data_IF_141961456216
#
_entry.id   IF_141961456216
#
_cell.length_a   1.000
_cell.length_b   1.000
_cell.length_c   1.000
_cell.angle_alpha   90.00
_cell.angle_beta   90.00
_cell.angle_gamma   90.00
#
_symmetry.space_group_name_H-M   'P 1'
#
loop_
_entity.id
_entity.type
_entity.pdbx_description
1 polymer ?
#
# COMPACT_ATOMS: atom_id res chain seq x y z
N UNK A 1 5.58 -6.38 -5.46
CA UNK A 1 6.78 -5.03 -4.89
C UNK A 1 8.07 -5.21 -5.78
N UNK A 2 9.16 -6.65 -5.03
CA UNK A 2 10.05 -6.27 -6.59
C UNK A 2 10.70 -5.43 -7.22
N UNK A 3 9.42 -5.77 -8.57
CA UNK A 3 9.29 -5.16 -9.89
C UNK A 3 9.58 -3.51 -10.03
N UNK A 4 8.54 -2.90 -8.96
CA UNK A 4 8.09 -1.52 -8.69
C UNK A 4 9.74 -0.90 -7.89
N UNK A 5 10.35 -1.71 -7.28
CA UNK A 5 11.18 -0.86 -6.60
C UNK A 5 12.73 -0.96 -7.73
N UNK A 6 12.95 -2.06 -8.30
CA UNK A 6 13.82 -1.55 -9.22
C UNK A 6 13.64 -0.54 -10.60
N UNK A 7 12.10 -0.63 -10.69
CA UNK A 7 11.66 0.41 -11.82
C UNK A 7 12.36 1.25 -10.99
N UNK A 8 11.53 2.34 -9.31
CA UNK A 8 12.27 3.35 -9.23
C UNK A 8 13.37 3.59 -9.08
N UNK A 9 14.61 2.80 -8.50
CA UNK A 9 15.78 2.33 -8.29
C UNK A 9 16.41 2.93 -9.99
N UNK A 10 15.71 2.62 -11.27
CA UNK A 10 15.93 2.99 -12.21
C UNK A 10 15.67 4.18 -12.30
N UNK A 11 15.23 5.41 -12.16
CA UNK A 11 15.05 6.19 -12.73
C UNK A 11 13.58 6.96 -12.48
N UNK A 12 12.81 6.13 -11.91
CA UNK A 12 11.63 6.46 -11.84
C UNK A 12 10.82 7.05 -12.08
N UNK A 13 10.32 6.63 -13.71
CA UNK A 13 9.38 7.69 -14.72
C UNK A 13 8.03 8.05 -14.44
N UNK A 14 7.56 7.19 -13.77
CA UNK A 14 6.24 7.46 -13.28
C UNK A 14 5.88 7.47 -11.72
N UNK A 15 6.72 8.50 -11.20
CA UNK A 15 6.72 9.00 -9.80
C UNK A 15 6.21 7.84 -8.42
N UNK A 16 6.59 6.60 -8.79
CA UNK A 16 6.78 5.66 -7.42
C UNK A 16 7.00 5.81 -6.06
N UNK A 17 6.49 5.79 -5.11
CA UNK A 17 7.07 5.71 -3.76
C UNK A 17 7.37 4.42 -3.61
N UNK A 18 8.32 4.31 -2.82
CA UNK A 18 8.91 3.10 -1.84
C UNK A 18 8.84 3.52 -0.08
N UNK A 19 7.47 2.72 -0.08
CA UNK A 19 7.50 3.01 1.50
C UNK A 19 8.31 2.08 2.38
N UNK A 20 8.68 2.18 3.62
CA UNK A 20 9.48 1.05 4.27
C UNK A 20 9.16 1.43 5.95
N UNK A 21 8.69 0.92 6.52
CA UNK A 21 7.82 0.69 7.85
C UNK A 21 9.59 1.02 8.70
N UNK A 22 10.14 0.33 8.72
CA UNK A 22 11.79 0.38 9.41
C UNK A 22 12.94 -0.20 8.65
N UNK A 23 13.89 0.49 8.14
CA UNK A 23 15.34 0.51 8.05
C UNK A 23 16.55 0.35 9.04
N UNK A 24 17.50 -0.70 8.74
CA UNK A 24 17.51 -1.50 7.73
C UNK A 24 16.77 -3.12 7.69
N UNK A 25 16.18 -3.25 8.75
CA UNK A 25 15.01 -4.50 9.53
C UNK A 25 13.65 -4.17 9.21
N UNK A 26 13.22 -3.92 7.70
CA UNK A 26 11.94 -3.86 7.83
C UNK A 26 11.11 -5.25 7.19
N UNK A 27 9.65 -4.64 8.22
CA UNK A 27 8.68 -5.53 8.19
C UNK A 27 7.75 -5.60 7.27
N UNK A 28 7.76 -4.07 6.63
CA UNK A 28 6.18 -4.18 5.55
C UNK A 28 7.50 -3.25 4.12
N UNK A 29 7.64 -3.80 3.19
CA UNK A 29 7.57 -2.81 2.17
C UNK A 29 6.50 -2.08 1.26
N UNK A 30 5.74 -1.26 0.90
CA UNK A 30 4.60 -0.73 0.29
C UNK A 30 5.45 -0.01 -0.89
N UNK A 31 4.49 0.01 -2.15
CA UNK A 31 4.65 0.65 -3.25
C UNK A 31 3.89 1.04 -3.16
N UNK A 32 3.32 2.53 -4.20
CA UNK A 32 1.98 3.15 -4.82
C UNK A 32 2.83 4.09 -5.29
N UNK A 33 1.62 4.98 -6.54
CA UNK A 33 1.63 6.03 -7.05
C UNK A 33 2.18 7.52 -6.18
N UNK A 34 2.91 8.69 -6.16
CA UNK A 34 2.75 9.68 -5.30
C UNK A 34 1.30 10.16 -5.56
N UNK A 35 0.80 10.25 -4.34
CA UNK A 35 -0.51 10.38 -4.07
C UNK A 35 -1.45 11.91 -4.91
N UNK A 36 -0.04 12.83 -5.18
CA UNK A 36 -0.13 14.30 -5.56
C UNK A 36 -0.54 13.73 -7.27
N UNK A 37 0.20 12.36 -7.82
CA UNK A 37 -0.06 12.20 -8.88
C UNK A 37 -1.20 11.39 -9.71
N UNK A 38 -2.01 11.15 -8.85
CA UNK A 38 -3.11 11.06 -8.59
C UNK A 38 -4.05 12.21 -8.63
N UNK A 39 -5.12 12.48 -9.53
CA UNK A 39 -6.11 13.59 -9.51
C UNK A 39 -7.53 13.16 -9.07
N UNK A 40 -7.76 11.98 -9.92
CA UNK A 40 -9.35 11.55 -9.23
C UNK A 40 -8.95 10.62 -7.70
N UNK A 41 -10.22 11.26 -6.94
CA UNK A 41 -9.99 9.95 -5.83
C UNK A 41 -10.92 8.75 -5.79
N UNK A 42 -11.56 8.90 -7.30
CA UNK A 42 -12.67 7.79 -7.09
C UNK A 42 -11.52 6.67 -8.57
N UNK A 43 -10.36 7.06 -9.09
CA UNK A 43 -9.85 6.38 -9.81
C UNK A 43 -8.64 5.36 -8.86
N UNK A 44 -9.61 4.41 -8.62
CA UNK A 44 -8.72 2.89 -7.99
C UNK A 44 -7.43 2.34 -8.78
N UNK A 45 -7.87 2.57 -10.35
CA UNK A 45 -7.20 1.83 -11.08
C UNK A 45 -5.60 2.05 -11.19
N UNK A 46 -5.48 3.63 -11.29
CA UNK A 46 -4.37 4.17 -11.08
C UNK A 46 -3.54 4.49 -9.78
N UNK A 47 -4.97 4.19 -8.81
CA UNK A 47 -4.36 4.34 -7.10
C UNK A 47 -3.97 2.68 -6.44
N UNK A 48 -3.46 2.18 -7.37
CA UNK A 48 -2.49 0.98 -6.89
C UNK A 48 -1.17 0.76 -6.08
N UNK A 49 -1.64 -0.17 -4.97
CA UNK A 49 -0.72 -0.13 -3.87
C UNK A 49 -0.30 -1.38 -4.21
N UNK A 50 0.99 -1.66 -3.92
CA UNK A 50 1.79 -3.29 -3.60
C UNK A 50 2.27 -3.14 -2.38
N UNK A 51 1.97 -4.14 -1.97
CA UNK A 51 2.67 -4.59 -0.37
C UNK A 51 3.75 -5.86 -0.43
N UNK A 52 3.92 -5.63 0.49
CA UNK A 52 5.45 -6.98 0.88
C UNK A 52 5.23 -7.07 2.45
N UNK A 53 4.82 -8.46 2.93
CA UNK A 53 5.90 -8.04 4.50
C UNK A 53 5.89 -8.92 5.14
N UNK A 54 6.83 -9.23 5.80
CA UNK A 54 6.90 -10.18 6.67
C UNK A 54 6.66 -10.46 7.98
N UNK A 55 5.92 -9.50 8.44
CA UNK A 55 5.92 -9.08 10.26
C UNK A 55 3.98 -9.05 9.48
N UNK A 56 2.75 -9.72 10.19
CA UNK A 56 1.63 -9.21 10.03
C UNK A 56 0.98 -8.21 10.51
N UNK A 57 1.75 -8.23 12.37
CA UNK A 57 1.75 -6.85 13.07
C UNK A 57 2.14 -5.86 12.44
N UNK A 58 2.97 -5.65 11.76
CA UNK A 58 3.63 -4.44 11.05
C UNK A 58 2.87 -3.92 10.11
N UNK A 59 2.35 -5.26 8.87
CA UNK A 59 1.05 -4.65 8.27
C UNK A 59 0.14 -3.70 8.67
N UNK A 60 -0.41 -5.08 9.91
CA UNK A 60 -1.99 -4.34 10.43
C UNK A 60 -1.65 -3.15 10.61
N UNK A 61 -0.60 -2.68 11.78
CA UNK A 61 -0.06 -1.08 12.20
C UNK A 61 -0.17 -0.09 10.95
N UNK A 62 0.75 -0.67 9.86
CA UNK A 62 0.58 0.00 8.72
C UNK A 62 -0.34 0.58 8.49
N UNK A 63 -1.67 -0.77 7.88
CA UNK A 63 -2.80 -0.59 7.71
C UNK A 63 -3.75 1.03 8.98
N UNK A 64 -3.65 0.95 9.86
CA UNK A 64 -3.94 1.28 10.82
C UNK A 64 -3.76 3.04 10.54
N UNK A 65 -2.50 3.28 10.15
CA UNK A 65 -2.11 4.44 9.96
C UNK A 65 -3.23 5.34 8.83
N UNK A 66 -2.44 6.48 8.45
CA UNK A 66 -2.73 7.51 7.88
C UNK A 66 -2.03 8.05 6.96
N UNK A 67 -0.64 7.49 6.68
CA UNK A 67 0.51 8.21 5.93
C UNK A 67 0.88 6.90 4.77
N UNK A 68 0.89 5.97 5.03
CA UNK A 68 0.94 4.93 4.09
C UNK A 68 -0.54 4.87 3.00
N UNK A 69 -1.81 4.35 3.64
CA UNK A 69 -2.49 4.02 3.05
C UNK A 69 -3.85 5.42 2.99
N UNK A 70 -3.75 5.75 2.21
CA UNK A 70 -4.93 6.94 2.40
C UNK A 70 -6.47 6.46 1.79
N UNK A 71 -7.83 5.94 3.19
CA UNK A 71 -8.49 5.88 3.22
C UNK A 71 -9.92 6.67 2.69
N UNK A 72 -9.62 7.99 2.41
CA UNK A 72 -10.44 8.74 1.85
C UNK A 72 -10.45 8.10 0.08
N UNK A 73 -9.88 7.73 -0.21
CA UNK A 73 -9.84 7.57 -1.51
C UNK A 73 -10.07 5.86 -1.99
N UNK A 74 -10.55 5.89 -3.31
CA UNK A 74 -10.82 4.56 -3.55
C UNK A 74 -9.50 4.02 -4.14
N UNK A 75 -9.05 2.54 -4.01
CA UNK A 75 -7.31 1.93 -4.55
C UNK A 75 -7.51 0.72 -4.42
N UNK A 76 -6.69 -0.10 -4.88
CA UNK A 76 -6.30 -1.28 -5.26
C UNK A 76 -4.95 -2.01 -4.11
N UNK A 77 -5.35 -2.94 -3.36
CA UNK A 77 -4.18 -3.46 -2.51
C UNK A 77 -3.71 -4.80 -3.89
N UNK A 78 -2.20 -5.27 -4.14
CA UNK A 78 -1.93 -6.02 -4.59
C UNK A 78 -0.94 -6.83 -3.20
N UNK A 79 -0.95 -8.32 -3.21
CA UNK A 79 0.23 -8.19 -2.17
C UNK A 79 -0.64 -10.23 -2.21
N UNK A 80 0.91 -10.52 -1.57
CA UNK A 80 0.36 -12.42 -2.13
C UNK A 80 0.61 -13.11 -0.63
N UNK A 81 0.85 -12.09 0.38
CA UNK A 81 1.25 -13.07 1.73
C UNK A 81 -0.23 -13.20 2.22
N UNK A 82 -0.09 -14.54 3.38
CA UNK A 82 -1.19 -15.07 4.06
C UNK A 82 -2.11 -13.72 4.67
N UNK A 83 -2.97 -14.02 5.07
CA UNK A 83 -3.75 -13.20 6.48
C UNK A 83 -3.77 -11.55 5.58
N UNK A 84 -3.27 -11.37 4.69
CA UNK A 84 -3.59 -9.78 3.69
C UNK A 84 -5.45 -9.85 3.72
N UNK A 85 -5.97 -10.38 3.50
CA UNK A 85 -7.62 -10.14 2.99
C UNK A 85 -8.34 -10.33 4.34
N UNK A 86 -8.04 -10.94 5.16
CA UNK A 86 -8.35 -11.27 6.71
C UNK A 86 -7.80 -9.03 7.01
N UNK A 87 -6.22 -9.03 7.39
CA UNK A 87 -6.27 -7.32 7.51
C UNK A 87 -6.67 -6.18 6.87
N UNK A 88 -6.70 -6.29 5.78
CA UNK A 88 -7.91 -5.63 4.99
C UNK A 88 -9.06 -5.72 5.25
N UNK A 89 -9.80 -6.73 5.51
CA UNK A 89 -11.50 -6.50 5.72
C UNK A 89 -11.56 -6.21 6.79
N UNK A 90 -10.98 -6.45 8.46
CA UNK A 90 -11.12 -6.25 9.65
C UNK A 90 -11.04 -4.54 9.74
N UNK A 91 -9.91 -4.45 8.68
CA UNK A 91 -9.77 -2.53 9.03
C UNK A 91 -10.66 -1.56 8.35
N UNK A 92 -11.40 -2.39 7.25
CA UNK A 92 -12.24 -1.83 6.21
C UNK A 92 -13.04 -1.69 7.39
N UNK A 93 -14.26 -2.70 7.75
CA UNK A 93 -15.05 -3.05 8.90
C UNK A 93 -14.74 -2.03 9.51
N UNK A 94 -13.84 -1.73 10.41
CA UNK A 94 -13.18 -0.69 11.67
C UNK A 94 -13.61 0.46 10.65
N UNK A 95 -13.29 1.21 9.19
CA UNK A 95 -13.68 2.39 9.01
C UNK A 95 -14.71 2.52 8.46
N UNK A 96 -15.98 1.50 8.51
CA UNK A 96 -17.38 1.42 7.41
C UNK A 96 -17.15 1.05 6.37
N UNK A 97 -16.17 1.35 5.65
CA UNK A 97 -15.57 1.38 4.13
C UNK A 97 -16.05 -0.24 3.47
N UNK A 98 -16.67 -0.01 2.07
CA UNK A 98 -16.74 -1.16 1.40
C UNK A 98 -15.38 -2.08 0.65
N UNK A 99 -15.36 -3.47 1.01
CA UNK A 99 -14.25 -3.73 0.25
C UNK A 99 -15.05 -4.79 -0.47
N UNK A 100 -14.45 -4.44 -1.88
CA UNK A 100 -15.31 -5.64 -3.37
C UNK A 100 -14.04 -6.64 -3.51
#
# INVERSE_FOLDING_TARGET
VLGTVLTVARGNPASYEVLVDTWPQFGVVLTRLRPEDNKDPRDFYANQLTVFYQDEGAWRALLGGTQAVDWTRAFQIHGMQDGMYEAVREMTDAKGLQLE
#
